data_IF_292660941554
#
_entry.id   IF_292660941554
#
_cell.length_a   1.000
_cell.length_b   1.000
_cell.length_c   1.000
_cell.angle_alpha   90.00
_cell.angle_beta   90.00
_cell.angle_gamma   90.00
#
_symmetry.space_group_name_H-M   'P 1'
#
loop_
_entity.id
_entity.type
_entity.pdbx_description
1 polymer ?
#
# COMPACT_ATOMS: atom_id res chain seq x y z
N UNK A 1 -0.07 9.07 -28.69
CA UNK A 1 0.71 7.30 -28.39
C UNK A 1 1.05 7.01 -27.54
N UNK A 2 1.09 7.91 -26.01
CA UNK A 2 1.57 7.42 -24.68
C UNK A 2 0.75 6.86 -23.69
N UNK A 3 -1.01 7.72 -24.07
CA UNK A 3 -1.80 7.07 -23.00
C UNK A 3 -2.51 5.98 -22.78
N UNK A 4 -2.31 5.42 -24.40
CA UNK A 4 -2.68 3.72 -23.96
C UNK A 4 -1.77 2.89 -23.38
N UNK A 5 -0.80 3.00 -23.68
CA UNK A 5 0.61 1.83 -22.65
C UNK A 5 0.69 2.51 -21.18
N UNK A 6 0.36 3.73 -20.60
CA UNK A 6 -0.51 3.66 -19.19
C UNK A 6 -0.72 3.09 -18.74
N UNK A 7 -2.03 3.48 -19.70
CA UNK A 7 -3.25 2.72 -19.06
C UNK A 7 -3.21 1.08 -18.66
N UNK A 8 -2.96 1.05 -19.65
CA UNK A 8 -2.59 -0.73 -19.41
C UNK A 8 -1.56 -1.12 -18.38
N UNK A 9 -0.25 -0.52 -18.24
CA UNK A 9 0.24 -0.84 -16.92
C UNK A 9 -0.46 -0.61 -15.44
N UNK A 10 -1.13 0.87 -15.64
CA UNK A 10 -2.31 0.98 -14.37
C UNK A 10 -2.88 -0.65 -13.96
N UNK A 11 -3.60 -1.09 -15.24
CA UNK A 11 -4.19 -2.02 -15.33
C UNK A 11 -3.47 -3.58 -14.71
N UNK A 12 -2.12 -3.49 -15.62
CA UNK A 12 -1.81 -4.76 -15.02
C UNK A 12 -0.95 -4.85 -13.40
N UNK A 13 -0.99 -3.33 -12.60
CA UNK A 13 -0.33 -3.31 -11.51
C UNK A 13 -1.59 -3.36 -10.59
N UNK A 14 -3.13 -2.87 -10.82
CA UNK A 14 -3.91 -3.63 -10.66
C UNK A 14 -4.40 -5.12 -10.21
N UNK A 15 -3.76 -5.88 -11.37
CA UNK A 15 -3.68 -7.35 -11.24
C UNK A 15 -2.75 -7.35 -10.62
N UNK A 16 -1.31 -7.39 -10.37
CA UNK A 16 -0.79 -7.55 -9.41
C UNK A 16 -0.99 -6.91 -7.72
N UNK A 17 -1.57 -6.27 -7.92
CA UNK A 17 -2.18 -6.01 -6.18
C UNK A 17 -3.47 -6.77 -5.97
N UNK A 18 -4.35 -6.89 -6.50
CA UNK A 18 -5.40 -8.20 -6.85
C UNK A 18 -4.73 -9.37 -6.39
N UNK A 19 -3.65 -10.19 -7.13
CA UNK A 19 -3.22 -11.00 -6.67
C UNK A 19 -2.59 -11.19 -5.45
N UNK A 20 -1.77 -10.14 -5.02
CA UNK A 20 -1.10 -10.01 -3.64
C UNK A 20 -1.82 -10.09 -1.95
N UNK A 21 -3.16 -9.22 -2.42
CA UNK A 21 -4.66 -9.47 -1.76
C UNK A 21 -4.88 -10.70 -1.73
N UNK A 22 -5.16 -11.42 -2.96
CA UNK A 22 -5.91 -12.93 -2.69
C UNK A 22 -4.56 -13.83 -1.63
N UNK A 23 -3.66 -13.82 -2.06
CA UNK A 23 -2.22 -14.45 -1.53
C UNK A 23 -2.59 -14.28 0.23
N UNK A 24 -3.05 -12.91 0.85
CA UNK A 24 -2.89 -12.36 1.98
C UNK A 24 -3.93 -13.30 2.53
N UNK A 25 -5.54 -13.25 1.66
CA UNK A 25 -6.53 -13.60 2.40
C UNK A 25 -6.31 -14.88 2.55
N UNK A 26 -6.18 -15.63 1.45
CA UNK A 26 -6.61 -17.33 1.13
C UNK A 26 -5.48 -18.21 1.76
N UNK A 27 -4.02 -17.87 1.73
CA UNK A 27 -2.95 -18.74 1.84
C UNK A 27 -2.42 -18.92 3.45
N UNK A 28 -3.27 -18.57 4.37
CA UNK A 28 -2.54 -17.96 5.90
C UNK A 28 -2.93 -19.23 6.61
N UNK A 29 -2.92 -20.18 6.24
CA UNK A 29 -3.22 -21.53 7.37
C UNK A 29 -1.96 -21.88 8.50
N UNK A 30 -2.04 -21.45 10.15
CA UNK A 30 -1.16 -21.92 11.03
C UNK A 30 -0.44 -23.14 10.82
N UNK A 31 0.73 -23.00 10.95
CA UNK A 31 1.11 -24.51 11.06
C UNK A 31 1.89 -24.46 12.59
N UNK A 32 2.10 -25.96 12.99
CA UNK A 32 2.67 -26.31 14.46
C UNK A 32 4.64 -26.18 14.28
N UNK A 33 4.98 -25.84 13.44
CA UNK A 33 6.69 -25.55 13.29
C UNK A 33 7.16 -23.96 13.22
N UNK A 34 6.02 -23.41 12.76
CA UNK A 34 5.99 -21.94 12.47
C UNK A 34 6.46 -21.48 10.88
N UNK A 35 7.24 -22.41 9.86
CA UNK A 35 7.63 -22.51 9.54
C UNK A 35 6.93 -21.58 7.98
N UNK A 36 5.81 -21.93 8.00
CA UNK A 36 4.84 -21.10 7.28
C UNK A 36 3.16 -20.82 8.13
N UNK A 37 2.47 -20.04 7.72
CA UNK A 37 1.11 -19.17 8.33
C UNK A 37 0.80 -18.17 8.02
N UNK A 38 -0.02 -17.52 8.72
CA UNK A 38 -0.50 -16.52 8.43
C UNK A 38 0.35 -14.94 8.30
N UNK A 39 1.45 -15.37 9.25
CA UNK A 39 2.78 -14.17 8.74
C UNK A 39 3.33 -14.24 7.46
N UNK A 40 3.57 -15.65 6.55
CA UNK A 40 3.94 -15.90 5.47
C UNK A 40 3.18 -14.96 4.35
N UNK A 41 1.62 -15.46 4.51
CA UNK A 41 0.78 -15.27 3.54
C UNK A 41 0.80 -13.51 3.20
N UNK A 42 0.92 -12.60 4.25
CA UNK A 42 1.23 -11.31 4.52
C UNK A 42 2.41 -10.74 4.23
N UNK A 43 3.52 -11.20 4.77
CA UNK A 43 4.66 -10.65 4.05
C UNK A 43 4.58 -11.01 2.66
N UNK A 44 4.41 -12.25 2.03
CA UNK A 44 4.16 -12.45 0.38
C UNK A 44 2.99 -11.69 -0.28
N UNK A 45 1.76 -11.58 0.64
CA UNK A 45 0.74 -10.49 -0.40
C UNK A 45 1.20 -9.52 -0.31
N UNK A 46 1.24 -8.29 0.56
CA UNK A 46 1.34 -7.42 1.00
C UNK A 46 3.08 -6.67 0.17
N UNK A 47 3.91 -7.10 0.13
CA UNK A 47 5.38 -7.72 -0.73
C UNK A 47 4.72 -7.22 -2.22
N UNK A 48 3.65 -8.34 -2.40
CA UNK A 48 3.68 -8.13 -3.73
C UNK A 48 3.05 -6.69 -4.25
N UNK A 49 2.06 -6.46 -3.21
CA UNK A 49 0.95 -5.00 -3.36
C UNK A 49 1.87 -3.93 -3.47
N UNK A 50 2.96 -3.82 -2.50
CA UNK A 50 3.86 -2.89 -2.19
C UNK A 50 5.03 -2.96 -3.35
N UNK A 51 5.62 -3.69 -4.56
CA UNK A 51 6.13 -4.13 -5.84
C UNK A 51 5.80 -3.33 -6.57
N UNK A 52 3.86 -3.56 -6.50
CA UNK A 52 2.85 -2.98 -8.01
C UNK A 52 2.96 -1.59 -7.67
N UNK A 53 2.79 -1.06 -6.23
CA UNK A 53 3.09 0.57 -5.85
C UNK A 53 3.70 0.91 -6.33
N UNK A 54 5.33 0.86 -5.85
CA UNK A 54 6.53 1.39 -6.19
C UNK A 54 6.53 1.14 -7.70
N UNK A 55 6.20 0.21 -8.45
CA UNK A 55 6.27 0.70 -10.03
C UNK A 55 5.23 1.00 -9.91
N UNK A 56 4.08 1.77 -9.90
CA UNK A 56 3.48 3.05 -10.29
C UNK A 56 4.52 4.38 -9.55
N UNK A 57 4.61 4.11 -8.67
CA UNK A 57 5.46 5.45 -8.33
C UNK A 57 6.27 5.84 -9.32
N UNK A 58 7.64 4.57 -9.51
CA UNK A 58 8.09 5.35 -10.97
C UNK A 58 7.42 5.40 -12.42
N UNK A 59 6.50 5.11 -12.80
CA UNK A 59 5.89 5.26 -14.07
C UNK A 59 5.39 6.77 -13.50
N UNK A 60 4.53 7.24 -12.59
CA UNK A 60 3.98 8.58 -12.25
C UNK A 60 4.99 9.89 -12.11
N UNK A 61 6.58 9.01 -11.45
CA UNK A 61 7.23 10.43 -11.64
C UNK A 61 8.35 9.89 -12.90
N UNK A 62 8.20 9.15 -13.39
CA UNK A 62 9.09 9.59 -15.01
C UNK A 62 7.93 10.28 -15.89
N UNK A 63 6.91 10.23 -15.81
CA UNK A 63 5.70 11.25 -16.40
C UNK A 63 5.73 12.56 -15.83
N UNK A 64 5.95 12.63 -14.83
CA UNK A 64 5.82 13.86 -14.25
C UNK A 64 7.48 14.55 -14.15
N UNK A 65 8.27 13.94 -14.64
CA UNK A 65 9.97 14.86 -14.81
C UNK A 65 10.00 14.76 -16.48
N UNK A 66 9.22 14.60 -17.19
CA UNK A 66 8.58 15.07 -18.83
C UNK A 66 8.11 16.24 -18.74
N UNK A 67 7.14 16.32 -17.86
CA UNK A 67 6.26 17.88 -18.08
C UNK A 67 7.12 18.82 -17.37
N UNK A 68 8.21 18.25 -16.38
CA UNK A 68 8.88 20.07 -15.65
C UNK A 68 10.42 19.83 -16.49
N UNK A 69 10.64 18.93 -16.96
CA UNK A 69 11.78 19.21 -17.99
C UNK A 69 11.65 20.77 -18.82
N UNK A 70 10.62 20.85 -19.26
CA UNK A 70 10.32 22.49 -19.70
C UNK A 70 10.32 23.65 -18.92
N UNK A 71 10.31 23.77 -17.83
CA UNK A 71 10.58 24.88 -16.75
C UNK A 71 11.79 24.46 -15.56
N UNK A 72 12.85 25.56 -16.12
CA UNK A 72 13.49 25.86 -15.11
C UNK A 72 14.28 25.05 -13.88
N UNK A 73 15.25 24.20 -14.21
CA UNK A 73 16.22 23.12 -12.82
C UNK A 73 15.98 24.02 -11.48
N UNK A 74 15.21 24.01 -10.95
CA UNK A 74 14.82 23.82 -9.50
C UNK A 74 14.47 22.50 -8.89
N UNK A 75 15.81 21.93 -8.61
CA UNK A 75 15.20 20.24 -7.84
C UNK A 75 14.71 20.72 -6.61
N UNK A 76 14.48 21.64 -5.79
CA UNK A 76 13.98 21.92 -4.41
C UNK A 76 12.40 22.08 -4.89
N UNK A 77 12.17 22.58 -6.22
CA UNK A 77 11.19 22.26 -6.79
C UNK A 77 10.32 21.29 -7.39
N UNK A 78 11.50 20.65 -7.81
CA UNK A 78 11.04 19.37 -8.53
C UNK A 78 10.47 18.00 -7.07
N UNK A 79 11.18 18.41 -6.29
CA UNK A 79 11.17 17.31 -4.74
C UNK A 79 10.20 18.10 -4.03
N UNK A 80 9.38 19.11 -4.09
CA UNK A 80 8.63 19.39 -3.49
C UNK A 80 6.75 19.04 -4.43
N UNK A 81 7.44 18.92 -6.10
CA UNK A 81 6.00 18.81 -6.48
C UNK A 81 5.88 17.37 -6.83
N UNK A 82 6.81 16.63 -6.84
CA UNK A 82 7.11 15.13 -6.31
C UNK A 82 6.31 14.71 -5.19
N UNK A 83 6.47 15.05 -3.76
CA UNK A 83 6.18 14.42 -2.83
C UNK A 83 4.67 14.77 -2.96
N UNK A 84 4.42 16.26 -3.00
CA UNK A 84 2.77 16.66 -3.19
C UNK A 84 2.21 15.64 -4.18
N UNK A 85 2.59 15.36 -5.51
CA UNK A 85 1.78 14.32 -6.50
C UNK A 85 1.54 13.17 -5.82
N UNK A 86 3.18 12.72 -4.77
CA UNK A 86 2.76 11.07 -5.24
C UNK A 86 2.75 10.68 -3.50
N UNK A 87 2.12 11.65 -2.62
CA UNK A 87 2.18 11.66 -1.02
C UNK A 87 1.10 10.12 -0.71
N UNK A 88 0.07 10.40 -1.26
CA UNK A 88 -0.85 9.72 -1.47
C UNK A 88 -0.21 7.77 -1.24
N UNK A 89 0.50 8.10 -2.33
CA UNK A 89 1.49 6.46 -2.56
C UNK A 89 2.06 6.00 -1.92
N UNK A 90 3.29 7.28 -1.58
CA UNK A 90 3.64 6.95 -0.42
C UNK A 90 3.38 6.78 0.78
N UNK A 91 2.72 7.22 1.36
CA UNK A 91 2.51 6.87 2.68
C UNK A 91 1.46 5.47 2.33
N UNK A 92 0.81 5.00 1.97
CA UNK A 92 0.11 3.37 1.60
C UNK A 92 1.21 2.67 1.63
N UNK A 93 2.66 2.98 1.00
CA UNK A 93 3.76 2.24 0.60
C UNK A 93 4.22 1.94 2.07
N UNK A 94 4.56 2.77 2.79
CA UNK A 94 4.79 3.05 4.47
C UNK A 94 3.77 2.26 5.01
N UNK A 95 2.45 2.33 5.10
CA UNK A 95 2.26 1.26 5.63
C UNK A 95 2.07 -0.16 5.27
N UNK A 96 2.34 -0.89 4.13
CA UNK A 96 2.39 -1.95 3.69
C UNK A 96 3.71 -2.09 4.26
N UNK A 97 4.83 -1.43 4.47
CA UNK A 97 6.17 -1.88 4.95
C UNK A 97 6.26 -1.99 6.25
N UNK A 98 5.24 -0.83 7.31
CA UNK A 98 5.21 -1.41 8.81
C UNK A 98 4.29 -2.96 8.85
N UNK A 99 3.31 -2.83 8.01
CA UNK A 99 3.06 -4.17 7.84
C UNK A 99 3.58 -5.39 7.99
N UNK A 100 4.35 -5.47 6.15
CA UNK A 100 5.31 -6.29 6.48
C UNK A 100 6.52 -6.74 7.58
N UNK A 101 7.25 -5.15 7.99
CA UNK A 101 7.71 -5.56 9.53
C UNK A 101 7.37 -6.20 10.89
N UNK A 102 5.93 -5.85 10.86
CA UNK A 102 5.17 -6.82 12.08
C UNK A 102 5.48 -7.73 11.86
N UNK A 103 4.83 -8.84 10.36
CA UNK A 103 4.90 -9.76 10.33
C UNK A 103 6.49 -10.36 10.05
N UNK A 104 7.58 -9.81 9.91
CA UNK A 104 8.50 -10.42 9.87
C UNK A 104 9.92 -10.67 11.26
N UNK A 105 8.92 -9.35 11.73
CA UNK A 105 9.50 -9.36 14.04
C UNK A 105 8.96 -10.90 14.61
N UNK A 106 7.69 -10.82 14.36
CA UNK A 106 6.79 -11.59 14.78
C UNK A 106 6.29 -13.10 14.16
N UNK A 107 7.35 -13.22 13.06
CA UNK A 107 6.79 -14.33 12.30
C UNK A 107 6.61 -16.07 12.36
N UNK A 108 7.49 -16.41 13.49
CA UNK A 108 7.44 -17.81 14.16
C UNK A 108 5.81 -17.56 15.07
N UNK A 109 5.59 -16.66 15.75
CA UNK A 109 4.62 -16.27 16.81
C UNK A 109 3.36 -16.66 16.14
N UNK A 110 3.38 -15.70 15.31
CA UNK A 110 2.18 -15.19 14.28
C UNK A 110 2.24 -16.71 13.40
N UNK A 111 2.89 -17.25 13.06
CA UNK A 111 2.53 -18.55 12.12
C UNK A 111 2.22 -19.92 12.92
N UNK A 112 2.55 -19.87 14.24
CA UNK A 112 2.21 -20.83 14.98
C UNK A 112 0.66 -20.64 15.69
N UNK A 113 0.14 -19.37 15.36
CA UNK A 113 -1.07 -19.04 16.33
C UNK A 113 -0.66 -18.71 17.42
N UNK A 114 0.23 -18.89 18.11
CA UNK A 114 0.76 -18.23 19.64
C UNK A 114 0.74 -16.87 20.05
N UNK A 115 -0.39 -16.05 18.97
CA UNK A 115 -1.23 -14.49 19.26
C UNK A 115 -2.13 -14.70 20.21
N UNK A 116 -2.57 -13.16 20.45
CA UNK A 116 -3.66 -13.11 21.05
C UNK A 116 -4.76 -12.90 19.79
N UNK A 117 -6.33 -13.39 20.37
CA UNK A 117 -7.30 -13.53 19.07
C UNK A 117 -7.37 -12.59 18.40
N UNK A 118 -7.21 -11.21 19.45
CA UNK A 118 -7.56 -9.73 19.18
C UNK A 118 -6.20 -9.31 18.06
N UNK A 119 -4.94 -9.95 18.14
CA UNK A 119 -4.40 -9.18 16.97
C UNK A 119 -5.11 -9.82 15.58
N UNK A 120 -5.39 -10.66 15.36
CA UNK A 120 -5.76 -11.45 14.13
C UNK A 120 -7.73 -10.64 13.54
N UNK A 121 -8.40 -10.20 14.76
CA UNK A 121 -9.23 -9.42 14.65
C UNK A 121 -8.67 -7.37 13.73
N UNK A 122 -7.35 -7.01 14.53
CA UNK A 122 -7.09 -6.31 13.99
C UNK A 122 -5.89 -5.98 12.74
N UNK A 123 -5.51 -7.46 12.69
CA UNK A 123 -4.74 -7.64 11.32
C UNK A 123 -6.02 -8.14 10.44
N UNK A 124 -7.07 -8.06 9.87
CA UNK A 124 -8.39 -8.31 9.05
C UNK A 124 -8.83 -6.65 8.85
N UNK A 125 -9.24 -6.15 10.02
CA UNK A 125 -9.32 -4.92 9.90
C UNK A 125 -8.58 -4.17 8.76
N UNK A 126 -7.28 -4.26 9.49
CA UNK A 126 -6.53 -3.27 8.65
C UNK A 126 -6.10 -3.80 7.64
N UNK A 127 -6.39 -4.76 6.64
CA UNK A 127 -6.17 -5.74 5.69
C UNK A 127 -7.82 -5.15 4.83
N UNK A 128 -8.88 -4.95 5.39
CA UNK A 128 -10.08 -4.17 5.14
C UNK A 128 -9.73 -2.53 4.54
N UNK A 129 -9.10 -1.64 5.30
CA UNK A 129 -8.75 -0.62 5.28
C UNK A 129 -7.63 -0.53 4.35
N UNK A 130 -6.40 -1.48 3.74
CA UNK A 130 -5.46 -1.62 3.27
C UNK A 130 -6.21 -1.69 1.85
N UNK A 131 -7.54 -2.24 1.56
CA UNK A 131 -8.10 -2.91 0.61
C UNK A 131 -8.01 -1.67 -0.17
N UNK A 132 -9.46 -0.57 0.54
CA UNK A 132 -10.06 0.03 0.67
C UNK A 132 -9.50 1.54 0.08
N UNK A 133 -8.00 1.79 0.77
CA UNK A 133 -7.03 2.53 0.34
C UNK A 133 -6.59 2.29 -1.22
N UNK A 134 -6.11 1.08 -1.14
CA UNK A 134 -5.61 1.06 -2.67
C UNK A 134 -6.79 1.04 -3.44
N UNK A 135 -8.10 0.86 -3.72
CA UNK A 135 -8.94 1.22 -4.39
C UNK A 135 -8.64 2.75 -4.74
N UNK A 136 -9.03 3.16 -3.59
CA UNK A 136 -8.90 4.70 -3.88
C UNK A 136 -7.79 5.15 -4.40
N UNK A 137 -6.84 5.03 -4.34
CA UNK A 137 -5.35 4.90 -4.64
C UNK A 137 -5.26 4.87 -6.38
N UNK A 138 -5.88 4.13 -6.57
CA UNK A 138 -5.88 3.68 -8.09
C UNK A 138 -7.09 4.56 -8.52
N UNK A 139 -8.09 4.93 -7.94
CA UNK A 139 -9.15 5.96 -8.89
C UNK A 139 -8.38 7.45 -8.28
N UNK A 140 -7.28 7.77 -7.40
CA UNK A 140 -6.83 8.95 -7.89
C UNK A 140 -5.54 9.07 -8.87
N UNK A 141 -4.76 7.95 -8.89
CA UNK A 141 -3.99 8.02 -10.07
C UNK A 141 -3.94 8.06 -11.37
N UNK A 142 -5.67 7.15 -11.95
CA UNK A 142 -6.54 7.35 -12.90
C UNK A 142 -6.74 8.98 -13.24
N UNK A 143 -7.10 9.85 -11.91
CA UNK A 143 -7.73 10.78 -12.26
C UNK A 143 -6.72 11.90 -12.45
N UNK A 144 -5.38 11.67 -11.46
CA UNK A 144 -4.32 12.77 -11.72
C UNK A 144 -3.96 12.24 -13.31
N UNK A 145 -3.85 10.90 -13.87
CA UNK A 145 -3.17 10.89 -15.23
C UNK A 145 -4.38 11.44 -16.16
N UNK A 146 -5.49 11.17 -16.20
CA UNK A 146 -6.58 11.81 -16.68
C UNK A 146 -6.78 13.53 -17.06
N UNK A 147 -6.30 14.12 -16.02
CA UNK A 147 -5.86 15.32 -16.01
C UNK A 147 -4.74 16.12 -16.55
N UNK A 148 -3.27 15.05 -16.60
CA UNK A 148 -2.37 15.48 -17.11
C UNK A 148 -2.41 15.59 -18.79
N UNK A 149 -3.65 14.36 -19.43
CA UNK A 149 -3.29 14.54 -20.77
C UNK A 149 -4.66 15.36 -21.08
N UNK A 150 -4.91 16.81 -20.18
CA UNK A 150 -6.04 17.73 -20.62
C UNK A 150 -7.71 17.60 -20.74
N UNK A 151 -8.33 16.45 -20.12
CA UNK A 151 -9.22 16.02 -20.03
C UNK A 151 -10.37 16.26 -18.90
N UNK A 152 -9.77 16.71 -17.75
CA UNK A 152 -10.81 16.56 -16.42
C UNK A 152 -9.98 17.72 -15.40
N UNK A 153 -10.79 18.29 -14.61
CA UNK A 153 -10.80 18.65 -13.38
C UNK A 153 -9.69 18.13 -12.56
N UNK A 154 -8.88 18.67 -11.59
CA UNK A 154 -8.21 17.64 -10.62
C UNK A 154 -8.86 17.80 -8.92
N UNK A 155 -9.54 18.41 -9.26
CA UNK A 155 -10.78 18.16 -7.85
C UNK A 155 -11.14 17.25 -7.65
N UNK A 156 -11.50 16.10 -8.15
CA UNK A 156 -11.83 14.59 -7.86
C UNK A 156 -10.32 13.94 -7.04
N UNK A 157 -9.14 14.02 -8.10
CA UNK A 157 -7.80 13.41 -6.97
C UNK A 157 -7.35 13.70 -5.90
N UNK A 158 -8.19 15.55 -5.65
CA UNK A 158 -7.97 15.95 -4.15
C UNK A 158 -8.90 15.64 -3.44
N UNK A 159 -9.81 14.77 -3.55
CA UNK A 159 -10.95 14.25 -2.80
C UNK A 159 -10.28 13.11 -2.42
N UNK A 160 -10.00 12.36 -3.68
CA UNK A 160 -9.34 10.91 -3.16
C UNK A 160 -8.16 10.90 -2.96
N UNK A 161 -7.14 11.89 -2.55
CA UNK A 161 -6.08 11.79 -1.65
C UNK A 161 -6.32 11.90 -0.04
N UNK A 162 -7.55 13.29 0.06
CA UNK A 162 -7.74 13.27 1.65
C UNK A 162 -8.26 11.90 2.18
N UNK A 163 -9.47 10.98 1.34
CA UNK A 163 -9.94 9.94 1.94
C UNK A 163 -8.21 9.20 2.23
N UNK A 164 -7.17 9.26 1.32
CA UNK A 164 -6.35 8.06 1.36
C UNK A 164 -5.60 8.30 2.58
N UNK A 165 -5.27 9.73 2.99
CA UNK A 165 -4.64 9.87 4.24
C UNK A 165 -6.06 9.70 5.53
N UNK A 166 -6.92 9.88 5.67
CA UNK A 166 -7.45 9.61 6.50
C UNK A 166 -7.90 8.14 7.05
N UNK A 167 -7.57 7.07 5.61
CA UNK A 167 -7.48 5.49 5.60
C UNK A 167 -5.96 5.19 6.19
N UNK A 168 -5.33 6.07 6.12
CA UNK A 168 -3.51 5.93 6.24
C UNK A 168 -3.97 6.10 7.88
N UNK A 169 -4.36 7.30 8.37
CA UNK A 169 -4.14 7.45 10.08
C UNK A 169 -4.87 6.32 10.28
N UNK A 170 -5.66 5.60 10.09
CA UNK A 170 -6.32 4.66 10.62
C UNK A 170 -5.73 3.55 10.79
N UNK A 171 -4.82 2.89 9.41
CA UNK A 171 -4.28 2.11 9.61
C UNK A 171 -3.05 2.47 10.21
N UNK A 172 -2.42 3.03 11.11
CA UNK A 172 -1.46 3.30 11.83
C UNK A 172 -1.70 3.19 13.05
N UNK A 173 -3.25 3.66 13.43
CA UNK A 173 -3.52 3.55 14.81
C UNK A 173 -3.71 1.87 15.09
N UNK A 174 -4.22 1.32 13.86
CA UNK A 174 -4.35 -0.41 13.95
C UNK A 174 -3.39 -0.67 13.91
N UNK A 175 -2.60 -0.52 13.46
CA UNK A 175 -0.91 -0.98 13.06
C UNK A 175 -0.13 -0.85 14.55
N UNK A 176 -0.77 0.36 14.89
CA UNK A 176 0.35 0.80 16.52
C UNK A 176 -0.40 -0.71 17.64
N UNK A 177 -1.94 -0.82 17.57
CA UNK A 177 -2.19 -1.40 18.49
C UNK A 177 -1.81 -2.99 18.08
N UNK A 178 -1.51 -3.41 17.31
CA UNK A 178 -1.20 -4.78 16.43
C UNK A 178 0.10 -4.94 17.19
N UNK A 179 1.09 -3.64 17.02
CA UNK A 179 2.31 -3.76 17.25
C UNK A 179 2.14 -4.03 19.13
N UNK A 180 1.57 -3.18 19.64
CA UNK A 180 1.41 -3.54 21.41
C UNK A 180 1.13 -4.72 21.72
N UNK A 181 0.13 -5.46 20.72
CA UNK A 181 -0.32 -7.00 21.49
C UNK A 181 0.42 -8.19 21.32
N UNK A 182 1.39 -7.76 19.94
CA UNK A 182 2.28 -8.24 19.46
C UNK A 182 3.60 -8.43 20.24
N UNK A 183 3.95 -7.60 21.16
CA UNK A 183 4.92 -6.90 22.34
C UNK A 183 4.66 -7.64 23.31
N UNK A 184 3.67 -7.23 23.81
CA UNK A 184 2.94 -7.30 25.03
C UNK A 184 2.71 -8.56 25.55
N UNK A 185 1.35 -8.97 24.76
CA UNK A 185 0.06 -9.59 24.80
C UNK A 185 0.58 -11.12 24.40
N UNK A 186 1.59 -11.79 23.93
CA UNK A 186 1.97 -13.20 23.65
C UNK A 186 1.34 -13.91 25.45
N UNK A 187 0.35 -14.75 24.16
CA UNK A 187 0.05 -15.90 24.75
C UNK A 187 1.36 -17.03 25.21
N UNK A 188 1.96 -17.25 26.14
CA UNK A 188 2.78 -18.42 26.23
C UNK A 188 1.53 -19.36 26.37
N UNK A 189 1.78 -20.48 25.45
CA UNK A 189 1.31 -21.84 25.17
C UNK A 189 1.66 -22.46 26.11
#
# INVERSE_FOLDING_TARGET
MSDSNTQYDINNMIGFTTVGILIKLFFGSPTEDGSSGPASSSIWGYGVVALAILSLLVITFGLASSITAIENYNVFGFLKTLVKNSLPSLLTLIVLLWLITLNVIYFKRINQGKVANEYYNYSNITTLIVIGQIMILFKYLKDKFAAVSGNVSTAGADKMAYVTYFLTFLNFVFIGIMTIVLEFFSTDG
#
